data_IF_307180133024
#
_entry.id   IF_307180133024
#
_cell.length_a   1.000
_cell.length_b   1.000
_cell.length_c   1.000
_cell.angle_alpha   90.00
_cell.angle_beta   90.00
_cell.angle_gamma   90.00
#
_symmetry.space_group_name_H-M   'P 1'
#
loop_
_entity.id
_entity.type
_entity.pdbx_description
1 polymer ?
#
# COMPACT_ATOMS: atom_id res chain seq x y z
N UNK A 1 -17.86 5.92 -11.65
CA UNK A 1 -16.57 5.45 -11.52
C UNK A 1 -15.87 5.23 -10.08
N UNK A 2 -15.43 3.96 -10.13
CA UNK A 2 -14.74 4.12 -9.00
C UNK A 2 -13.00 3.68 -9.17
N UNK A 3 -11.93 3.98 -7.98
CA UNK A 3 -10.71 4.09 -8.43
C UNK A 3 -10.35 3.81 -6.52
N UNK A 4 -9.24 3.09 -6.23
CA UNK A 4 -8.13 2.90 -5.09
C UNK A 4 -7.68 3.39 -4.99
N UNK A 5 -7.16 4.65 -3.78
CA UNK A 5 -6.60 5.23 -3.59
C UNK A 5 -5.47 3.99 -2.53
N UNK A 6 -4.07 3.54 -2.64
CA UNK A 6 -3.77 2.73 -1.87
C UNK A 6 -2.15 3.34 -1.24
N UNK A 7 -1.87 3.28 -0.11
CA UNK A 7 -0.14 4.53 0.78
C UNK A 7 -0.12 2.93 1.02
N UNK A 8 1.68 3.06 0.95
CA UNK A 8 2.52 1.45 1.40
C UNK A 8 3.10 2.45 2.28
N UNK A 9 3.60 1.81 3.35
CA UNK A 9 4.38 2.59 4.54
C UNK A 9 5.14 0.93 4.75
N UNK A 10 6.33 1.21 4.44
CA UNK A 10 7.50 0.42 4.25
C UNK A 10 8.38 0.22 5.24
N UNK A 11 8.76 0.70 6.46
CA UNK A 11 9.52 0.44 7.47
C UNK A 11 10.70 0.25 7.28
N UNK A 12 11.44 0.19 8.19
CA UNK A 12 13.28 0.10 7.63
C UNK A 12 13.91 1.21 8.35
N UNK A 13 15.61 1.28 7.99
CA UNK A 13 16.06 2.94 8.63
C UNK A 13 15.41 3.85 7.92
N UNK A 14 15.13 4.18 6.92
CA UNK A 14 14.81 5.05 6.36
C UNK A 14 13.29 5.24 5.68
N UNK A 15 12.72 3.85 5.93
CA UNK A 15 11.15 3.92 5.29
C UNK A 15 9.95 3.89 6.47
N UNK A 16 10.64 4.08 8.32
CA UNK A 16 9.54 4.27 9.21
C UNK A 16 9.11 5.54 9.95
N UNK A 17 9.34 6.62 8.93
CA UNK A 17 8.48 8.04 9.14
C UNK A 17 7.01 7.75 9.07
N UNK A 18 6.24 8.84 9.54
CA UNK A 18 4.79 9.04 9.53
C UNK A 18 4.29 9.81 8.72
N UNK A 19 3.61 9.62 7.45
CA UNK A 19 3.25 11.33 6.89
C UNK A 19 1.91 12.19 7.25
N UNK A 20 2.02 12.61 8.88
CA UNK A 20 0.62 13.10 9.45
C UNK A 20 -0.46 14.00 8.69
N UNK A 21 0.27 15.21 7.86
CA UNK A 21 -0.44 15.30 7.00
C UNK A 21 -1.01 14.72 6.30
N UNK A 22 -0.37 13.83 5.24
CA UNK A 22 -1.08 13.04 4.44
C UNK A 22 -2.36 12.81 4.97
N UNK A 23 -2.36 11.66 6.28
CA UNK A 23 -3.48 11.51 6.68
C UNK A 23 -4.56 12.42 7.38
N UNK A 24 -4.03 13.23 7.95
CA UNK A 24 -4.59 14.47 8.03
C UNK A 24 -5.90 15.19 7.05
N UNK A 25 -5.44 15.15 6.12
CA UNK A 25 -5.72 15.59 4.69
C UNK A 25 -7.08 14.62 4.43
N UNK A 26 -6.46 13.25 4.35
CA UNK A 26 -7.64 11.85 3.94
C UNK A 26 -8.98 12.06 5.08
N UNK A 27 -8.60 11.82 5.92
CA UNK A 27 -9.45 12.07 7.26
C UNK A 27 -10.01 13.88 6.94
N UNK A 28 -10.06 14.50 6.84
CA UNK A 28 -10.43 15.73 6.61
C UNK A 28 -11.61 16.04 5.38
N UNK A 29 -11.24 15.58 4.79
CA UNK A 29 -11.57 15.14 3.00
C UNK A 29 -12.72 13.85 3.10
N UNK A 30 -12.49 13.00 4.05
CA UNK A 30 -13.32 11.80 4.16
C UNK A 30 -12.79 10.89 2.60
N UNK A 31 -11.58 10.61 2.56
CA UNK A 31 -10.82 10.00 2.14
C UNK A 31 -10.99 8.50 2.04
N UNK A 32 -11.80 7.27 1.26
CA UNK A 32 -11.47 6.33 2.14
C UNK A 32 -9.32 6.14 1.38
N UNK A 33 -8.99 4.91 2.01
CA UNK A 33 -8.00 4.46 1.72
C UNK A 33 -7.77 2.89 1.95
N UNK A 34 -7.10 2.19 1.10
CA UNK A 34 -6.49 0.98 1.31
C UNK A 34 -4.95 1.66 2.19
N UNK A 35 -4.39 0.81 2.56
CA UNK A 35 -3.33 1.34 3.85
C UNK A 35 -2.14 -0.29 3.12
N UNK A 36 -1.39 -0.65 3.21
CA UNK A 36 -0.79 -1.49 2.87
C UNK A 36 0.67 -1.24 4.15
N UNK A 37 0.71 -2.18 5.07
CA UNK A 37 1.84 -2.04 6.30
C UNK A 37 2.58 -2.84 6.56
N UNK A 38 3.70 -2.69 6.14
CA UNK A 38 5.02 -3.73 6.79
C UNK A 38 5.16 -3.48 8.11
N UNK A 39 5.19 -5.36 8.65
CA UNK A 39 5.55 -5.18 10.14
C UNK A 39 6.74 -4.29 10.76
N UNK A 40 7.64 -3.68 10.05
CA UNK A 40 8.63 -3.03 10.44
C UNK A 40 8.36 -1.41 10.44
N UNK A 41 7.28 -1.08 9.93
CA UNK A 41 6.72 0.06 10.06
C UNK A 41 5.93 0.34 11.19
N UNK A 42 4.67 -0.72 11.13
CA UNK A 42 4.11 -1.19 12.08
C UNK A 42 4.50 -1.28 13.70
N UNK A 43 5.59 -1.87 14.10
CA UNK A 43 7.20 -1.76 15.27
C UNK A 43 7.02 -0.68 15.61
N UNK A 44 7.60 0.33 14.05
CA UNK A 44 8.15 1.57 14.55
C UNK A 44 7.26 2.37 14.91
N UNK A 45 5.73 1.90 14.81
CA UNK A 45 4.54 3.26 15.01
C UNK A 45 3.45 2.85 15.39
N UNK A 46 3.99 1.94 16.72
CA UNK A 46 2.71 0.80 16.74
C UNK A 46 1.21 1.62 17.24
N UNK A 47 1.42 2.75 18.21
CA UNK A 47 0.51 3.56 18.38
C UNK A 47 -0.37 4.43 17.49
N UNK A 48 0.12 4.78 16.32
CA UNK A 48 -0.07 5.43 15.05
C UNK A 48 -1.07 4.02 14.25
N UNK A 49 -0.17 2.78 14.26
CA UNK A 49 -0.88 1.94 13.63
C UNK A 49 -2.71 1.84 14.30
N UNK A 50 -2.71 1.47 15.02
CA UNK A 50 -3.93 1.47 16.17
C UNK A 50 -4.94 2.04 15.91
N UNK A 51 -4.32 3.52 15.96
CA UNK A 51 -5.29 4.76 15.50
C UNK A 51 -5.81 4.63 14.43
N UNK A 52 -4.74 3.80 12.99
CA UNK A 52 -5.72 4.15 11.32
C UNK A 52 -6.62 2.85 11.78
N UNK A 53 -6.41 2.21 12.20
CA UNK A 53 -7.19 0.46 11.98
C UNK A 53 -8.26 0.54 12.55
N UNK A 54 -8.08 1.80 13.55
CA UNK A 54 -9.89 1.80 14.12
C UNK A 54 -10.96 2.66 13.48
N UNK A 55 -10.09 3.44 12.42
CA UNK A 55 -11.14 5.03 11.65
C UNK A 55 -11.15 3.56 10.32
N UNK A 56 -12.70 3.94 9.89
CA UNK A 56 -13.52 3.25 9.12
C UNK A 56 -12.87 3.80 7.53
N UNK A 57 -12.44 4.94 7.52
CA UNK A 57 -11.57 5.48 6.59
C UNK A 57 -10.91 4.68 5.68
N UNK A 58 -9.89 3.96 6.71
CA UNK A 58 -8.63 2.95 6.44
C UNK A 58 -8.96 1.27 6.22
N UNK A 59 -8.58 0.75 5.22
CA UNK A 59 -8.57 -0.64 4.96
C UNK A 59 -7.06 -1.26 5.43
N UNK A 60 -6.61 -1.88 6.32
CA UNK A 60 -5.40 -2.22 6.82
C UNK A 60 -5.09 -3.29 6.23
N UNK A 61 -4.10 -4.01 5.19
CA UNK A 61 -3.75 -5.02 4.84
C UNK A 61 -2.10 -5.29 4.64
N UNK A 62 -1.67 -6.09 3.87
CA UNK A 62 -0.23 -6.78 4.04
C UNK A 62 0.94 -6.01 2.97
N UNK A 63 2.16 -5.33 3.48
CA UNK A 63 3.27 -4.91 3.09
C UNK A 63 4.42 -5.78 3.30
N UNK A 64 4.01 -6.82 3.59
CA UNK A 64 5.40 -7.95 3.98
C UNK A 64 5.83 -7.99 5.27
N UNK A 65 6.63 -8.95 5.85
CA UNK A 65 7.56 -8.15 7.07
C UNK A 65 8.54 -8.10 6.89
N UNK A 66 9.65 -8.30 6.10
CA UNK A 66 11.39 -7.58 5.66
C UNK A 66 10.94 -6.26 4.69
N UNK A 67 9.97 -6.18 3.88
CA UNK A 67 9.80 -5.41 2.61
C UNK A 67 10.79 -5.76 1.24
N UNK A 68 10.65 -7.26 1.50
CA UNK A 68 11.32 -7.64 0.11
C UNK A 68 10.68 -8.66 -1.28
N UNK A 69 10.89 -8.44 -2.17
CA UNK A 69 10.55 -8.84 -3.29
C UNK A 69 10.34 -10.13 -3.03
N UNK A 70 9.01 -10.97 -3.63
CA UNK A 70 9.16 -12.40 -3.68
C UNK A 70 9.53 -13.31 -4.71
N UNK A 71 10.45 -13.83 -4.19
CA UNK A 71 10.94 -14.60 -5.19
C UNK A 71 11.45 -16.13 -4.44
N UNK A 72 10.98 -17.04 -5.30
CA UNK A 72 11.47 -18.51 -4.82
C UNK A 72 13.27 -19.09 -4.87
N UNK A 73 13.63 -17.55 -5.86
CA UNK A 73 15.09 -18.02 -5.91
C UNK A 73 16.02 -17.03 -5.46
N UNK A 74 15.83 -16.30 -4.70
CA UNK A 74 16.57 -15.00 -4.89
C UNK A 74 16.28 -13.97 -6.00
N UNK A 75 15.89 -13.69 -6.65
CA UNK A 75 15.57 -12.42 -7.36
C UNK A 75 15.11 -10.94 -6.86
N UNK A 76 16.31 -10.36 -7.30
CA UNK A 76 16.36 -8.95 -6.49
C UNK A 76 15.70 -8.24 -7.50
N UNK A 77 14.96 -6.79 -6.76
CA UNK A 77 14.20 -6.00 -7.59
C UNK A 77 14.89 -4.53 -6.67
N UNK A 78 14.82 -3.82 -7.42
CA UNK A 78 15.31 -1.93 -7.09
C UNK A 78 16.43 -2.16 -6.17
N UNK A 79 17.59 -3.26 -6.67
CA UNK A 79 18.87 -3.44 -5.57
C UNK A 79 18.37 -3.86 -3.92
N UNK A 80 17.67 -4.50 -3.54
CA UNK A 80 16.84 -5.39 -2.91
C UNK A 80 16.57 -6.27 -2.66
N UNK A 81 17.62 -7.43 -2.09
CA UNK A 81 17.39 -8.37 -2.33
C UNK A 81 16.23 -9.38 -2.07
N UNK A 82 15.49 -10.52 -3.12
CA UNK A 82 14.08 -11.45 -2.57
C UNK A 82 14.04 -12.65 -1.73
N UNK A 83 13.74 -12.75 -1.37
CA UNK A 83 13.38 -14.41 -0.95
C UNK A 83 13.74 -15.14 -1.42
N UNK A 84 14.34 -16.31 -0.95
CA UNK A 84 15.12 -17.18 -2.04
C UNK A 84 14.61 -18.54 -2.06
N UNK A 85 13.93 -18.73 -0.99
CA UNK A 85 12.95 -20.15 -1.01
C UNK A 85 11.81 -19.88 -1.20
N UNK A 86 10.86 -20.99 -1.22
CA UNK A 86 8.96 -21.09 -0.75
C UNK A 86 9.09 -20.69 0.84
N UNK A 87 9.53 -21.17 1.67
CA UNK A 87 10.08 -20.96 3.24
C UNK A 87 10.09 -19.42 3.53
N UNK A 88 11.16 -18.45 2.98
CA UNK A 88 11.35 -17.73 2.72
C UNK A 88 9.82 -16.33 2.53
N UNK A 89 9.53 -17.04 1.24
CA UNK A 89 7.96 -16.15 0.99
C UNK A 89 6.73 -16.18 1.92
N UNK A 90 6.67 -17.52 2.19
CA UNK A 90 5.73 -17.99 3.48
C UNK A 90 6.16 -16.91 4.72
N UNK A 91 7.05 -16.95 5.25
CA UNK A 91 7.33 -15.71 6.37
C UNK A 91 7.67 -14.38 6.22
N UNK A 92 7.69 -14.08 4.74
CA UNK A 92 7.25 -12.53 4.57
C UNK A 92 5.84 -12.11 4.34
N UNK A 93 5.31 -13.15 4.02
CA UNK A 93 3.64 -13.09 3.99
C UNK A 93 2.97 -13.29 5.74
N UNK A 94 3.37 -14.25 6.12
CA UNK A 94 2.83 -15.15 6.60
C UNK A 94 2.52 -14.12 8.08
N UNK A 95 3.81 -14.26 8.68
CA UNK A 95 4.47 -12.87 9.48
C UNK A 95 4.16 -11.59 10.00
N UNK A 96 3.59 -11.25 9.06
CA UNK A 96 2.92 -9.86 8.78
C UNK A 96 1.76 -10.09 8.67
N UNK A 97 1.06 -11.07 8.47
CA UNK A 97 -0.48 -11.08 8.34
C UNK A 97 -1.12 -10.89 9.77
N UNK A 98 -0.28 -12.27 10.55
CA UNK A 98 -0.45 -12.50 12.03
C UNK A 98 -0.11 -11.06 12.57
N UNK A 99 1.15 -10.63 12.10
CA UNK A 99 1.00 -9.28 13.13
C UNK A 99 -0.54 -8.33 13.15
N UNK A 100 -0.45 -8.17 11.39
CA UNK A 100 -2.02 -7.08 11.64
C UNK A 100 -3.06 -7.91 12.13
N UNK A 101 -3.37 -9.16 12.13
CA UNK A 101 -4.80 -9.99 12.73
C UNK A 101 -4.64 -9.48 14.22
N UNK A 102 -3.21 -9.29 15.01
CA UNK A 102 -3.02 -8.82 16.21
C UNK A 102 -3.34 -7.21 16.24
N UNK A 103 -3.27 -6.64 15.20
CA UNK A 103 -3.31 -4.99 15.53
C UNK A 103 -4.77 -4.79 15.42
N UNK A 104 -5.48 -5.11 14.26
CA UNK A 104 -7.11 -5.36 13.30
C UNK A 104 -7.96 -6.33 14.66
N UNK A 105 -7.60 -7.30 14.60
CA UNK A 105 -8.54 -8.27 15.14
C UNK A 105 -9.49 -8.91 13.72
N UNK A 106 -8.73 -9.07 12.59
CA UNK A 106 -9.04 -9.73 11.18
C UNK A 106 -7.64 -9.71 10.35
N UNK A 107 -7.82 -10.86 10.13
CA UNK A 107 -6.86 -10.80 8.69
C UNK A 107 -6.49 -10.40 7.35
N UNK A 108 -5.70 -9.80 7.17
CA UNK A 108 -5.68 -9.39 5.75
C UNK A 108 -6.21 -10.12 4.88
N UNK A 109 -6.42 -9.60 3.53
CA UNK A 109 -6.95 -9.88 2.54
C UNK A 109 -6.13 -10.16 1.00
N UNK A 110 -5.45 -8.66 1.68
CA UNK A 110 -4.55 -7.98 0.07
C UNK A 110 -3.07 -8.41 0.88
N UNK A 111 -2.02 -8.45 -0.34
CA UNK A 111 -0.74 -8.33 -0.08
C UNK A 111 -0.26 -7.94 -1.08
N UNK A 112 1.30 -6.87 -0.95
CA UNK A 112 1.29 -6.35 -1.66
C UNK A 112 3.01 -6.23 -1.90
N UNK A 113 3.57 -7.26 -2.23
CA UNK A 113 5.41 -6.97 -1.52
C UNK A 113 5.84 -5.56 -1.67
N UNK A 114 7.15 -5.40 -1.16
CA UNK A 114 7.87 -4.45 -1.16
C UNK A 114 8.06 -3.58 -2.22
N UNK A 115 8.26 -4.60 -3.30
CA UNK A 115 8.64 -3.71 -4.81
C UNK A 115 7.94 -4.04 -5.67
N UNK A 116 6.65 -4.13 -5.15
CA UNK A 116 5.18 -5.23 -6.24
C UNK A 116 5.90 -5.75 -6.91
N UNK A 117 6.78 -6.44 -6.75
CA UNK A 117 7.57 -8.07 -7.30
C UNK A 117 6.61 -9.38 -7.00
N UNK A 118 6.55 -10.20 -7.95
CA UNK A 118 6.09 -11.47 -7.54
C UNK A 118 6.85 -12.35 -8.57
N UNK A 119 7.84 -13.55 -8.48
CA UNK A 119 7.48 -14.87 -9.63
C UNK A 119 5.72 -15.82 -8.84
N UNK A 120 5.89 -16.65 -9.92
CA UNK A 120 4.94 -17.15 -9.97
C UNK A 120 4.39 -18.08 -9.04
N UNK A 121 5.40 -18.73 -8.59
CA UNK A 121 5.19 -19.67 -7.39
C UNK A 121 4.93 -18.97 -5.87
N UNK A 122 5.13 -17.48 -6.18
CA UNK A 122 4.95 -16.57 -4.83
C UNK A 122 3.71 -16.51 -4.59
N UNK A 123 3.04 -16.05 -6.32
CA UNK A 123 1.55 -15.83 -6.14
C UNK A 123 0.81 -16.86 -6.04
N UNK A 124 1.60 -18.30 -6.17
CA UNK A 124 0.76 -19.25 -5.21
C UNK A 124 0.58 -19.66 -4.08
N UNK A 125 1.55 -19.35 -3.48
CA UNK A 125 1.93 -19.18 -1.93
C UNK A 125 0.99 -18.30 -1.39
N UNK A 126 1.04 -16.87 -1.60
CA UNK A 126 0.14 -16.15 -1.28
C UNK A 126 -1.26 -16.72 -1.30
N UNK A 127 -1.99 -16.89 -2.64
CA UNK A 127 -3.24 -17.61 -2.60
C UNK A 127 -3.30 -18.76 -1.77
N UNK A 128 -2.52 -19.72 -1.63
CA UNK A 128 -2.72 -20.58 0.06
C UNK A 128 -2.96 -19.91 1.47
N UNK A 129 -2.06 -19.14 1.32
CA UNK A 129 -2.13 -18.40 2.46
C UNK A 129 -3.52 -17.21 3.00
N UNK A 130 -4.55 -17.63 1.61
CA UNK A 130 -5.59 -16.75 1.32
C UNK A 130 -5.35 -15.27 1.42
N UNK A 131 -4.86 -14.85 1.12
CA UNK A 131 -4.23 -13.37 0.44
C UNK A 131 -4.46 -13.54 -1.01
N UNK A 132 -4.85 -12.24 -1.48
CA UNK A 132 -4.73 -12.10 -2.67
C UNK A 132 -3.80 -10.89 -2.90
N UNK A 133 -2.77 -11.24 -4.46
CA UNK A 133 -1.62 -10.59 -4.86
C UNK A 133 -2.10 -9.16 -4.86
N UNK A 134 -1.92 -7.74 -4.95
CA UNK A 134 -2.69 -6.55 -5.45
C UNK A 134 -1.24 -5.52 -5.77
N UNK A 135 -1.41 -5.33 -7.05
CA UNK A 135 -0.45 -4.54 -7.29
C UNK A 135 -1.43 -3.06 -7.73
N UNK A 136 -1.03 -2.08 -8.98
CA UNK A 136 -1.31 -1.16 -9.52
C UNK A 136 -1.11 -0.86 -11.11
N UNK A 137 -1.87 0.30 -11.33
CA UNK A 137 -2.12 0.39 -12.76
C UNK A 137 -1.26 2.21 -12.88
N UNK A 138 -1.69 2.89 -11.43
CA UNK A 138 -1.28 4.53 -11.98
C UNK A 138 0.21 4.41 -10.60
N UNK A 139 1.14 4.90 -10.97
CA UNK A 139 2.48 4.97 -9.95
C UNK A 139 1.73 6.52 -9.76
N UNK A 140 1.50 6.92 -8.35
CA UNK A 140 1.30 7.68 -8.04
C UNK A 140 2.59 8.80 -7.80
N UNK A 141 3.29 8.62 -6.78
CA UNK A 141 4.47 9.33 -6.39
C UNK A 141 6.12 8.52 -6.27
N UNK A 142 6.14 7.32 -7.41
CA UNK A 142 7.25 6.96 -7.21
C UNK A 142 7.78 6.60 -6.18
N UNK A 143 7.43 6.12 -5.40
CA UNK A 143 8.33 5.75 -3.80
C UNK A 143 8.44 7.12 -3.30
N UNK A 144 7.75 8.08 -3.16
CA UNK A 144 7.89 9.57 -2.80
C UNK A 144 8.84 10.21 -3.70
N UNK A 145 9.07 10.00 -4.92
CA UNK A 145 10.12 10.43 -5.37
C UNK A 145 9.76 11.48 -6.21
N UNK A 146 8.28 11.93 -6.69
CA UNK A 146 8.21 12.63 -7.88
C UNK A 146 7.85 13.94 -7.21
N UNK A 147 7.74 14.78 -7.93
CA UNK A 147 7.47 16.40 -7.62
C UNK A 147 5.79 16.52 -7.92
N UNK A 148 5.28 17.29 -7.03
CA UNK A 148 3.99 17.90 -6.87
C UNK A 148 3.21 17.45 -8.52
N UNK A 149 4.01 18.19 -9.32
CA UNK A 149 3.44 18.09 -10.65
C UNK A 149 3.77 17.12 -11.62
N UNK A 150 4.47 16.21 -10.90
CA UNK A 150 4.49 15.01 -11.63
C UNK A 150 3.25 13.95 -10.81
N UNK A 151 3.18 13.63 -9.64
CA UNK A 151 2.12 12.80 -8.57
C UNK A 151 0.61 13.47 -9.96
N UNK A 152 0.40 14.80 -9.67
CA UNK A 152 -0.65 15.59 -10.86
C UNK A 152 -0.94 14.90 -12.19
N UNK A 153 -0.16 14.93 -12.71
CA UNK A 153 0.13 14.14 -14.47
C UNK A 153 -0.18 12.77 -14.02
N UNK A 154 0.48 12.40 -13.55
CA UNK A 154 1.13 10.45 -13.30
C UNK A 154 -0.86 10.08 -12.76
N UNK A 155 -1.62 10.92 -11.95
CA UNK A 155 -2.55 10.62 -10.97
C UNK A 155 -4.00 10.90 -12.42
N UNK A 156 -3.65 11.82 -12.93
CA UNK A 156 -4.66 12.10 -14.05
C UNK A 156 -5.22 10.62 -15.38
N UNK A 157 -3.89 10.28 -15.47
CA UNK A 157 -4.23 9.39 -15.97
C UNK A 157 -5.25 7.91 -15.65
N UNK A 158 -5.84 8.12 -14.16
CA UNK A 158 -6.45 6.95 -13.49
C UNK A 158 -7.75 7.14 -14.50
N UNK A 159 -8.52 5.85 -14.41
CA UNK A 159 -9.50 5.28 -15.47
C UNK A 159 -10.70 4.22 -14.04
N UNK A 160 -11.82 4.44 -15.14
CA UNK A 160 -12.91 3.59 -13.81
C UNK A 160 -12.03 2.02 -13.52
N UNK A 161 -11.69 1.90 -12.01
CA UNK A 161 -11.28 0.54 -11.87
C UNK A 161 -9.63 1.00 -11.48
N UNK A 162 -8.79 2.18 -11.78
CA UNK A 162 -7.84 2.18 -11.52
C UNK A 162 -6.99 2.04 -9.69
N UNK A 163 -5.99 1.84 -8.97
CA UNK A 163 -5.49 1.04 -7.97
C UNK A 163 -4.22 2.13 -8.18
N UNK A 164 -4.19 3.05 -7.67
CA UNK A 164 -3.14 3.94 -7.08
C UNK A 164 -2.28 3.97 -6.48
N UNK A 165 -1.12 3.98 -6.70
CA UNK A 165 -0.01 3.40 -5.05
C UNK A 165 0.67 5.15 -4.84
N UNK A 166 0.73 5.42 -3.71
CA UNK A 166 1.29 6.36 -2.96
C UNK A 166 2.14 5.59 -1.92
N UNK A 167 2.97 6.80 -1.01
CA UNK A 167 3.52 6.31 0.17
C UNK A 167 3.22 7.31 0.88
N UNK A 168 3.50 6.55 2.57
CA UNK A 168 2.47 7.51 3.55
C UNK A 168 3.94 7.38 5.11
N UNK A 169 5.12 7.00 4.49
CA UNK A 169 6.26 7.03 5.65
C UNK A 169 7.07 7.73 4.78
N UNK A 170 6.89 8.76 4.00
CA UNK A 170 8.08 9.63 3.52
C UNK A 170 7.93 11.29 4.03
N UNK A 171 7.42 11.54 5.04
CA UNK A 171 7.02 13.31 5.26
C UNK A 171 7.74 14.09 4.21
N UNK A 172 8.98 14.20 3.81
CA UNK A 172 9.82 15.20 3.65
C UNK A 172 9.08 15.34 1.95
N UNK A 173 8.81 14.04 1.35
CA UNK A 173 8.04 13.84 -0.13
C UNK A 173 7.51 15.15 -0.15
N UNK A 174 6.81 15.09 -1.51
CA UNK A 174 5.59 16.14 -2.38
C UNK A 174 4.21 15.37 -2.16
N UNK A 175 3.99 13.88 -1.79
CA UNK A 175 2.69 12.91 -1.92
C UNK A 175 2.08 13.87 -1.36
N UNK A 176 1.74 14.28 0.14
CA UNK A 176 0.77 15.06 0.46
C UNK A 176 0.05 16.10 -0.49
N UNK A 177 1.37 16.71 -1.03
CA UNK A 177 0.53 18.34 -1.73
C UNK A 177 0.46 17.54 -3.20
N UNK A 178 0.73 16.74 -3.76
CA UNK A 178 0.63 15.89 -5.07
C UNK A 178 -1.09 15.68 -4.85
N UNK A 179 -1.19 14.96 -3.68
CA UNK A 179 -2.64 14.74 -3.79
C UNK A 179 -3.64 15.28 -3.14
N UNK A 180 -3.26 16.21 -2.13
CA UNK A 180 -4.22 17.53 -2.52
C UNK A 180 -4.51 18.01 -3.21
N UNK A 181 -3.55 18.39 -4.64
CA UNK A 181 -3.81 19.10 -5.93
C UNK A 181 -4.60 18.49 -6.68
N UNK A 182 -4.58 17.13 -6.78
CA UNK A 182 -5.56 16.18 -8.18
C UNK A 182 -6.70 15.35 -7.23
N UNK A 183 -6.74 15.29 -5.90
CA UNK A 183 -8.41 14.64 -5.26
C UNK A 183 -9.57 15.81 -5.97
N UNK A 184 -9.62 16.91 -5.65
CA UNK A 184 -10.65 17.61 -6.03
C UNK A 184 -10.75 17.21 -7.72
N UNK A 185 -10.19 17.70 -8.02
CA UNK A 185 -10.26 17.30 -9.98
C UNK A 185 -10.45 16.05 -10.09
N UNK A 186 -9.74 14.52 -9.26
CA UNK A 186 -10.91 13.19 -9.92
C UNK A 186 -12.36 13.57 -9.64
N UNK A 187 -12.81 13.77 -8.21
CA UNK A 187 -13.89 14.39 -7.70
C UNK A 187 -14.69 15.35 -8.67
N UNK A 188 -14.55 16.49 -9.37
CA UNK A 188 -14.64 16.97 -10.29
C UNK A 188 -15.01 15.81 -11.80
N UNK A 189 -14.15 14.98 -12.16
CA UNK A 189 -14.13 14.61 -13.09
C UNK A 189 -15.27 13.14 -12.74
N UNK A 190 -16.18 12.92 -11.46
CA UNK A 190 -17.41 11.89 -11.02
C UNK A 190 -15.93 10.66 -10.56
N UNK A 191 -14.87 10.62 -10.84
CA UNK A 191 -14.13 9.49 -9.87
C UNK A 191 -15.00 9.76 -7.84
N UNK A 192 -15.39 8.26 -7.44
CA UNK A 192 -15.23 7.96 -6.17
C UNK A 192 -14.00 7.32 -5.94
N UNK A 193 -13.49 7.74 -4.62
CA UNK A 193 -12.36 6.77 -3.86
C UNK A 193 -12.94 5.57 -3.12
N UNK A 194 -12.61 4.46 -2.90
CA UNK A 194 -13.05 3.23 -2.48
C UNK A 194 -11.78 2.42 -1.72
N UNK A 195 -12.18 1.27 -0.74
CA UNK A 195 -11.67 0.43 -0.57
C UNK A 195 -11.13 -0.71 -1.25
N UNK A 196 -10.07 -1.15 -1.53
CA UNK A 196 -10.28 -2.60 -2.12
C UNK A 196 -11.12 -3.51 -2.09
N UNK A 197 -11.36 -3.85 -0.93
CA UNK A 197 -12.27 -4.68 0.03
C UNK A 197 -13.63 -4.69 -0.90
N UNK A 198 -14.35 -3.73 -1.21
CA UNK A 198 -15.61 -3.05 -0.82
C UNK A 198 -15.99 -3.15 -2.43
N UNK A 199 -14.70 -3.06 -3.37
CA UNK A 199 -15.02 -3.19 -4.56
C UNK A 199 -13.60 -3.60 -5.60
N UNK A 200 -13.30 -4.93 -4.93
CA UNK A 200 -12.19 -5.64 -5.81
C UNK A 200 -12.58 -5.98 -7.01
N UNK A 201 -14.08 -6.56 -7.35
CA UNK A 201 -14.49 -7.16 -9.10
C UNK A 201 -14.57 -6.00 -9.73
N UNK A 202 -14.71 -4.76 -9.77
CA UNK A 202 -14.44 -3.42 -10.60
C UNK A 202 -13.04 -2.66 -10.69
N UNK A 203 -11.48 -2.95 -9.86
CA UNK A 203 -10.48 -2.64 -9.34
C UNK A 203 -9.70 -3.61 -10.77
N UNK A 204 -8.90 -2.85 -10.96
CA UNK A 204 -7.88 -3.61 -12.00
C UNK A 204 -6.60 -4.34 -11.61
#
# INVERSE_FOLDING_TARGET
>A
RVIALTLDACGGEYGSSYYKKLIDYLIKEEIPATLFLNARWIDSNIEIAKLLSQNDLFEIENHGYSHKPLSTNGKSAYNIDGTSSIDEVIDEVYLNQQKIEELTGRKSKYFRSGTAYYDDIAVMVINDLEEKPVNFDIVGDAGATFSVEQIYNESLKAKPGSIMIFHMNQPNGSTAEGIMKVIPVLKEKGFKFVHIKDYDKFLK
#
